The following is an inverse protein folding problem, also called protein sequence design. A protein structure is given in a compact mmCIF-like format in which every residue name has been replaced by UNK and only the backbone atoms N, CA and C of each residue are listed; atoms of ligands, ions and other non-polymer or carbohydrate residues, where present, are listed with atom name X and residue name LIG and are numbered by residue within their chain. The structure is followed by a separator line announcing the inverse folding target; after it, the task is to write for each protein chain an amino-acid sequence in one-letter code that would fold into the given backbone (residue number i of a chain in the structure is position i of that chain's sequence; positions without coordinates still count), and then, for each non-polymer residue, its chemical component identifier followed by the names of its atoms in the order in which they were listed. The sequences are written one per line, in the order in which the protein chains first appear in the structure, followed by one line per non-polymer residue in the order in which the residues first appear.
data_IF_640588326533
#
_entry.id   IF_640588326533
#
_cell.length_a   1.000
_cell.length_b   1.000
_cell.length_c   1.000
_cell.angle_alpha   90.00
_cell.angle_beta   90.00
_cell.angle_gamma   90.00
#
_symmetry.space_group_name_H-M   'P 1'
#
loop_
_entity.id
_entity.type
_entity.pdbx_description
1 polymer ?
#
# COMPACT_ATOMS: atom_id res chain seq x y z
N UNK A 1 25.84 19.38 7.98
CA UNK A 1 25.77 18.55 7.60
C UNK A 1 25.19 17.47 8.38
N UNK A 2 24.89 17.05 9.18
CA UNK A 2 23.88 15.69 9.96
C UNK A 2 22.74 15.66 9.46
N UNK A 3 22.22 16.42 9.02
CA UNK A 3 20.21 16.14 9.00
C UNK A 3 20.21 16.46 7.34
N UNK A 4 21.37 16.89 6.56
CA UNK A 4 20.86 17.15 5.02
C UNK A 4 20.52 15.56 4.12
N UNK A 5 21.72 14.45 4.79
CA UNK A 5 20.98 13.14 4.19
C UNK A 5 20.11 12.58 4.85
N UNK A 6 19.51 12.53 6.00
CA UNK A 6 18.42 11.93 6.23
C UNK A 6 17.05 12.90 5.42
N UNK A 7 17.35 13.88 5.65
CA UNK A 7 16.15 14.69 4.66
C UNK A 7 15.93 14.31 2.97
N UNK A 8 17.44 14.40 2.46
CA UNK A 8 17.48 13.77 1.21
C UNK A 8 16.85 12.11 1.28
N UNK A 9 17.18 11.27 2.16
CA UNK A 9 16.43 10.10 2.11
C UNK A 9 15.28 9.90 2.17
N UNK A 10 14.53 10.99 3.03
CA UNK A 10 13.10 11.02 2.85
C UNK A 10 12.25 11.58 2.18
N UNK A 11 13.00 12.59 1.52
CA UNK A 11 12.30 12.96 0.08
C UNK A 11 12.13 12.14 -1.09
N UNK A 12 13.41 11.26 -1.19
CA UNK A 12 13.44 10.41 -2.02
C UNK A 12 12.17 9.16 -1.96
N UNK A 13 12.35 8.77 -0.85
CA UNK A 13 11.37 7.52 -0.35
C UNK A 13 9.84 8.20 -0.72
N UNK A 14 9.59 9.21 -0.67
CA UNK A 14 8.09 9.42 -0.50
C UNK A 14 8.04 9.80 -2.06
N UNK A 15 9.33 10.55 -2.92
CA UNK A 15 8.96 10.86 -4.07
C UNK A 15 8.89 9.19 -4.96
N UNK A 16 9.17 8.49 -4.22
CA UNK A 16 9.52 7.30 -4.90
C UNK A 16 8.44 6.33 -5.01
N UNK A 17 7.73 6.11 -3.70
CA UNK A 17 5.91 6.24 -3.71
C UNK A 17 4.97 6.64 -4.43
N UNK A 18 5.05 8.10 -4.44
CA UNK A 18 4.42 9.12 -5.47
C UNK A 18 4.46 8.48 -6.73
N UNK A 19 4.97 8.21 -7.27
CA UNK A 19 6.24 8.24 -8.59
C UNK A 19 5.23 6.74 -9.14
N UNK A 20 5.57 5.98 -8.00
CA UNK A 20 4.69 4.52 -8.35
C UNK A 20 3.40 4.48 -8.56
N UNK A 21 2.49 5.77 -7.53
CA UNK A 21 1.13 5.42 -8.22
C UNK A 21 0.55 5.87 -9.33
N UNK A 22 1.32 6.94 -9.27
CA UNK A 22 0.72 7.85 -11.09
C UNK A 22 0.90 6.85 -12.10
N UNK A 23 2.56 6.00 -11.88
CA UNK A 23 2.97 5.22 -13.07
C UNK A 23 1.93 3.91 -12.91
N UNK A 24 1.25 3.67 -12.30
CA UNK A 24 0.43 2.11 -11.89
C UNK A 24 -0.77 2.58 -12.41
N UNK A 25 -1.05 1.88 -13.91
CA UNK A 25 -2.32 1.78 -14.70
C UNK A 25 -3.12 0.97 -13.87
N UNK A 26 -4.68 1.63 -13.60
CA UNK A 26 -5.62 1.40 -13.16
C UNK A 26 -5.61 2.61 -11.28
N UNK A 27 -4.64 2.90 -10.88
CA UNK A 27 -4.49 3.96 -9.40
C UNK A 27 -4.82 2.71 -8.64
N UNK A 28 -4.86 1.78 -8.64
CA UNK A 28 -5.17 0.62 -7.35
C UNK A 28 -3.78 0.45 -6.59
N UNK A 29 -3.73 1.31 -5.16
CA UNK A 29 -2.83 0.68 -4.57
C UNK A 29 -2.79 -0.39 -3.93
N UNK A 30 -1.76 -1.93 -4.30
CA UNK A 30 -2.01 -2.75 -3.94
C UNK A 30 -1.97 -3.21 -2.69
N UNK A 31 -2.38 -2.41 -1.74
CA UNK A 31 -2.21 -2.74 -0.48
C UNK A 31 -1.49 -1.54 0.40
N UNK A 32 -2.15 -0.24 0.82
CA UNK A 32 -1.81 0.60 2.24
C UNK A 32 -2.53 -0.29 2.88
N UNK A 33 -3.53 -1.32 3.16
CA UNK A 33 -3.89 -2.24 4.04
C UNK A 33 -2.90 -3.52 3.41
N UNK A 34 -2.50 -3.98 4.56
CA UNK A 34 -1.56 -5.46 4.42
C UNK A 34 -2.94 -6.63 4.16
N UNK A 35 -4.65 -6.43 4.48
CA UNK A 35 -5.44 -7.43 3.94
C UNK A 35 -5.79 -7.49 2.79
N UNK A 36 -5.13 -6.03 1.98
CA UNK A 36 -5.32 -5.97 0.89
C UNK A 36 -4.61 -6.55 -0.79
N UNK A 37 -3.66 -6.98 0.02
CA UNK A 37 -2.19 -7.34 -0.68
C UNK A 37 -2.41 -8.75 -1.57
N UNK A 38 -2.55 -8.57 -2.75
CA UNK A 38 -2.55 -9.97 -3.73
C UNK A 38 -2.08 -11.00 -3.13
N UNK A 39 -1.17 -11.15 -3.03
CA UNK A 39 -0.23 -12.08 -2.02
C UNK A 39 -0.39 -12.66 -1.09
N UNK A 40 -1.30 -12.00 0.08
CA UNK A 40 -1.61 -12.24 1.06
C UNK A 40 -3.40 -12.86 1.05
N UNK A 41 -3.79 -12.03 0.12
CA UNK A 41 -5.50 -12.24 -0.49
C UNK A 41 -5.47 -13.94 -0.37
N UNK A 42 -5.09 -14.79 -0.59
CA UNK A 42 -4.88 -16.03 -0.89
C UNK A 42 -4.88 -16.35 0.22
N UNK A 43 -4.87 -16.45 0.98
CA UNK A 43 -4.58 -17.73 1.99
C UNK A 43 -5.44 -17.14 3.63
N UNK A 44 -5.70 -15.91 3.96
CA UNK A 44 -6.49 -15.24 4.77
C UNK A 44 -7.36 -14.26 4.52
N UNK A 45 -8.81 -14.68 5.29
CA UNK A 45 -9.72 -13.36 5.16
C UNK A 45 -9.18 -12.50 6.09
N UNK A 46 -9.36 -11.00 5.52
CA UNK A 46 -9.01 -9.71 6.30
C UNK A 46 -9.18 -9.80 7.70
N UNK A 47 -7.84 -9.81 8.35
CA UNK A 47 -8.06 -9.65 9.74
C UNK A 47 -9.07 -8.19 10.77
N UNK A 48 -8.84 -7.16 9.65
CA UNK A 48 -9.50 -5.65 10.07
C UNK A 48 -10.98 -5.71 9.62
N UNK A 49 -11.84 -6.50 8.95
CA UNK A 49 -12.99 -6.69 8.31
C UNK A 49 -13.84 -7.95 8.27
N UNK A 50 -12.90 -8.92 8.43
CA UNK A 50 -13.71 -10.61 8.41
C UNK A 50 -13.56 -10.63 6.79
N UNK A 51 -13.30 -10.38 5.81
CA UNK A 51 -13.95 -10.19 4.61
C UNK A 51 -13.14 -11.65 4.23
N UNK A 52 -13.62 -12.21 3.00
CA UNK A 52 -13.16 -13.68 2.82
C UNK A 52 -12.39 -12.92 1.10
N UNK A 53 -11.60 -13.64 0.68
CA UNK A 53 -10.07 -12.84 -0.24
C UNK A 53 -10.76 -11.99 -1.39
N UNK A 54 -12.13 -12.74 -1.98
CA UNK A 54 -13.11 -12.19 -2.80
C UNK A 54 -13.79 -11.46 -2.42
N UNK A 55 -14.01 -11.16 -1.03
CA UNK A 55 -14.98 -9.59 -0.96
C UNK A 55 -14.14 -8.52 -0.69
N UNK A 56 -14.64 -7.25 -1.20
CA UNK A 56 -14.14 -6.36 -0.58
C UNK A 56 -15.36 -6.12 0.72
N UNK A 57 -13.82 -5.40 1.85
CA UNK A 57 -14.87 -4.77 2.88
C UNK A 57 -15.32 -3.92 2.76
N UNK A 58 -16.87 -4.18 3.23
CA UNK A 58 -18.31 -3.28 2.87
C UNK A 58 -18.02 -1.76 4.35
N UNK A 59 -17.75 -0.80 3.17
CA UNK A 59 -17.28 0.40 4.14
C UNK A 59 -19.39 0.48 4.63
N UNK A 60 -19.17 0.77 6.41
CA UNK A 60 -19.78 1.52 7.13
C UNK A 60 -19.15 2.98 6.66
#
# INVERSE_FOLDING_TARGET
MKIIIPIILLILSVAGIAIKILLKKNGEFAGTCSSNNPFLKKEEPCQFCGAKPDEKCKKE
#
